data_IF_066393937342
#
_entry.id   IF_066393937342
#
_cell.length_a   1.000
_cell.length_b   1.000
_cell.length_c   1.000
_cell.angle_alpha   90.00
_cell.angle_beta   90.00
_cell.angle_gamma   90.00
#
_symmetry.space_group_name_H-M   'P 1'
#
loop_
_entity.id
_entity.type
_entity.pdbx_description
1 polymer ?
#
# COMPACT_ATOMS: atom_id res chain seq x y z
N UNK A 1 9.17 11.05 4.49
CA UNK A 1 9.54 9.60 4.75
C UNK A 1 8.85 8.53 4.51
N UNK A 2 9.83 7.57 3.22
CA UNK A 2 8.92 6.62 2.85
C UNK A 2 9.77 5.54 3.19
N UNK A 3 9.21 4.05 3.47
CA UNK A 3 9.50 2.81 4.02
C UNK A 3 9.38 2.00 2.79
N UNK A 4 10.06 0.97 2.68
CA UNK A 4 10.43 -0.01 1.23
C UNK A 4 9.26 0.50 0.32
N UNK A 5 9.79 1.34 -0.75
CA UNK A 5 8.39 2.02 -1.97
C UNK A 5 8.69 1.05 -3.00
N UNK A 6 7.52 0.07 -3.30
CA UNK A 6 7.51 -1.00 -3.92
C UNK A 6 6.84 -0.52 -5.95
N UNK A 7 6.05 0.49 -5.49
CA UNK A 7 5.37 0.92 -6.78
C UNK A 7 5.44 2.37 -7.01
N UNK A 8 5.60 2.93 -8.16
CA UNK A 8 5.19 4.13 -8.87
C UNK A 8 4.33 4.59 -9.00
N UNK A 9 3.33 5.28 -9.61
CA UNK A 9 2.51 5.89 -10.49
C UNK A 9 2.32 7.72 -10.24
N UNK A 10 2.84 7.86 -11.80
CA UNK A 10 2.81 9.43 -11.67
C UNK A 10 1.91 9.81 -13.19
N UNK A 11 0.36 10.16 -12.30
CA UNK A 11 0.05 11.02 -13.74
C UNK A 11 0.42 11.69 -14.05
N UNK A 12 0.18 11.24 -16.11
CA UNK A 12 0.31 12.51 -16.97
C UNK A 12 -0.42 13.69 -16.37
N UNK A 13 0.02 14.90 -17.67
CA UNK A 13 -0.12 16.23 -17.10
C UNK A 13 -0.41 16.77 -15.81
N UNK A 14 -1.16 17.69 -15.54
CA UNK A 14 -0.90 18.73 -14.69
C UNK A 14 -1.52 18.14 -13.32
N UNK A 15 -1.85 16.72 -13.02
CA UNK A 15 -2.27 16.10 -12.18
C UNK A 15 -0.89 16.57 -10.87
N UNK A 16 -0.87 17.09 -9.49
CA UNK A 16 0.12 17.18 -8.56
C UNK A 16 0.75 16.12 -7.75
N UNK A 17 0.01 14.93 -7.83
CA UNK A 17 -0.04 13.92 -6.65
C UNK A 17 0.80 13.00 -7.84
N UNK A 18 1.47 11.97 -6.79
CA UNK A 18 2.45 10.69 -7.57
C UNK A 18 1.42 9.86 -5.80
N UNK A 19 1.94 8.93 -6.43
CA UNK A 19 1.12 7.45 -6.22
C UNK A 19 2.03 6.30 -5.62
N UNK A 20 2.56 6.30 -4.36
CA UNK A 20 3.49 5.27 -3.58
C UNK A 20 3.04 3.94 -3.15
N UNK A 21 3.36 2.48 -3.48
CA UNK A 21 3.08 1.31 -2.95
C UNK A 21 4.07 1.56 -2.13
N UNK A 22 4.37 1.16 -0.42
CA UNK A 22 4.86 0.92 0.54
C UNK A 22 4.51 -0.58 0.89
N UNK A 23 5.77 -1.34 0.68
CA UNK A 23 5.83 -3.23 1.40
C UNK A 23 5.64 -3.02 3.54
N UNK A 24 4.96 -3.70 3.98
CA UNK A 24 5.17 -3.32 5.47
C UNK A 24 6.36 -4.11 5.93
N UNK A 25 7.00 -3.82 7.17
CA UNK A 25 8.47 -4.49 8.10
C UNK A 25 8.22 -6.03 7.70
N UNK A 26 9.03 -6.18 7.39
CA UNK A 26 9.16 -8.05 6.98
C UNK A 26 10.33 -8.33 7.98
N UNK A 27 11.30 -7.15 8.38
CA UNK A 27 12.76 -7.68 8.96
C UNK A 27 12.20 -7.90 10.03
N UNK A 28 13.38 -8.69 11.53
CA UNK A 28 13.07 -9.23 12.76
C UNK A 28 13.03 -7.83 13.51
N UNK A 29 13.96 -7.17 13.42
CA UNK A 29 14.44 -5.57 13.70
C UNK A 29 13.19 -4.51 14.13
N UNK A 30 12.13 -4.66 12.56
CA UNK A 30 11.18 -3.59 12.47
C UNK A 30 10.07 -4.05 12.69
N UNK A 31 9.47 -5.30 12.58
CA UNK A 31 7.95 -6.09 12.44
C UNK A 31 7.40 -5.35 13.50
N UNK A 32 7.48 -5.19 14.08
CA UNK A 32 7.04 -4.33 15.49
C UNK A 32 6.53 -3.12 15.42
N UNK A 33 7.04 -2.91 14.60
CA UNK A 33 7.29 -1.26 14.65
C UNK A 33 5.55 -0.58 14.21
N UNK A 34 5.04 0.77 14.54
CA UNK A 34 3.93 1.02 13.93
C UNK A 34 4.14 1.98 12.81
N UNK A 35 2.99 1.87 12.30
CA UNK A 35 3.15 3.60 10.93
C UNK A 35 4.29 2.65 9.57
N UNK A 36 4.39 1.95 9.40
CA UNK A 36 5.21 0.80 8.40
C UNK A 36 4.42 0.50 7.58
N UNK A 37 3.49 0.60 6.99
CA UNK A 37 2.95 -0.47 5.97
C UNK A 37 2.51 -1.54 6.55
N UNK A 38 2.23 -2.62 5.65
CA UNK A 38 1.50 -2.13 4.01
C UNK A 38 0.76 -0.85 3.74
N UNK A 39 0.91 -0.15 2.66
CA UNK A 39 0.15 0.95 2.56
C UNK A 39 0.00 1.74 0.89
N UNK A 40 -0.48 2.34 0.70
CA UNK A 40 -0.39 3.41 -0.40
C UNK A 40 -0.13 4.60 0.09
N UNK A 41 1.12 5.43 -0.11
CA UNK A 41 1.11 6.84 0.19
C UNK A 41 1.07 7.82 -1.35
N UNK A 42 0.25 8.76 -1.00
CA UNK A 42 -0.09 10.13 -1.82
C UNK A 42 0.94 11.08 -1.09
N UNK A 43 1.74 11.26 -2.40
CA UNK A 43 2.60 12.51 -2.19
C UNK A 43 2.89 13.34 -3.46
N UNK A 44 3.03 15.09 -3.07
CA UNK A 44 3.21 15.76 -3.93
C UNK A 44 4.18 15.81 -5.19
N UNK A 45 4.52 15.73 -6.36
CA UNK A 45 5.71 15.68 -7.17
C UNK A 45 7.00 16.21 -6.51
N UNK A 46 6.96 17.32 -5.15
CA UNK A 46 7.84 17.86 -4.69
C UNK A 46 8.21 17.10 -3.64
N UNK A 47 7.75 15.83 -3.25
CA UNK A 47 7.61 14.69 -2.09
C UNK A 47 7.32 14.75 -1.19
N UNK A 48 6.08 16.42 -0.93
CA UNK A 48 5.36 16.11 0.31
C UNK A 48 4.29 15.52 0.28
N UNK A 49 4.26 14.51 1.76
CA UNK A 49 3.05 13.55 1.82
C UNK A 49 1.68 14.32 1.85
N UNK A 50 1.06 13.74 1.08
CA UNK A 50 -0.15 14.48 1.17
C UNK A 50 -1.41 13.39 1.96
N UNK A 51 -1.38 12.00 1.68
CA UNK A 51 -1.94 11.17 2.73
C UNK A 51 -1.35 9.83 2.42
N UNK A 52 -1.89 9.06 3.45
CA UNK A 52 -1.56 7.55 3.69
C UNK A 52 -2.60 6.62 3.60
N UNK A 53 -2.63 5.58 2.78
CA UNK A 53 -4.16 5.03 2.95
C UNK A 53 -3.54 3.52 3.45
N UNK A 54 -4.28 2.93 4.51
CA UNK A 54 -4.13 1.48 4.82
C UNK A 54 -3.24 1.26 5.78
N UNK A 55 -2.46 2.27 6.61
CA UNK A 55 -1.99 2.02 7.95
C UNK A 55 -2.93 0.73 9.04
N UNK A 56 -2.16 0.36 9.64
CA UNK A 56 -2.50 -0.67 10.41
C UNK A 56 -2.90 -0.43 11.62
N UNK A 57 -4.21 -0.87 11.89
CA UNK A 57 -4.24 -0.95 13.87
C UNK A 57 -4.52 -2.26 14.23
N UNK A 58 -4.96 -2.28 15.29
CA UNK A 58 -5.17 -3.72 16.13
C UNK A 58 -6.26 -4.34 15.47
N UNK A 59 -6.91 -3.23 15.43
CA UNK A 59 -8.56 -3.47 14.94
C UNK A 59 -9.06 -3.74 13.82
N UNK A 60 -8.07 -3.51 12.84
CA UNK A 60 -7.97 -3.68 11.06
C UNK A 60 -7.38 -4.95 10.66
N UNK A 61 -6.93 -5.14 11.38
CA UNK A 61 -5.59 -6.53 11.51
C UNK A 61 -6.19 -7.25 10.10
N UNK A 62 -5.45 -7.67 8.85
CA UNK A 62 -4.29 -7.70 8.68
C UNK A 62 -3.98 -6.14 7.99
N UNK A 63 -4.87 -5.28 7.75
CA UNK A 63 -4.59 -4.32 7.04
C UNK A 63 -5.33 -4.20 5.97
N UNK A 64 -5.88 -3.38 4.83
CA UNK A 64 -6.60 -3.53 3.72
C UNK A 64 -5.43 -3.60 2.33
N UNK A 65 -3.70 -3.38 2.55
CA UNK A 65 -2.85 -4.18 1.61
C UNK A 65 -2.29 -4.86 2.51
N UNK A 66 -1.46 -6.02 1.49
CA UNK A 66 -0.28 -6.77 2.04
C UNK A 66 0.70 -6.40 1.15
N UNK A 67 1.16 -6.21 -0.07
CA UNK A 67 2.14 -5.72 -1.01
C UNK A 67 1.96 -5.50 -2.22
N UNK A 68 1.52 -3.88 -2.43
CA UNK A 68 1.48 -3.25 -3.30
C UNK A 68 3.03 -3.10 -4.34
N UNK A 69 2.89 -3.49 -5.34
CA UNK A 69 3.54 -3.35 -6.29
C UNK A 69 3.08 -3.03 -7.95
N UNK A 70 1.83 -2.61 -7.90
CA UNK A 70 1.29 -2.15 -9.07
C UNK A 70 0.35 -1.28 -9.15
N UNK A 71 0.65 -0.05 -9.70
CA UNK A 71 -0.29 1.32 -9.69
C UNK A 71 -0.70 1.58 -10.58
N UNK A 72 -1.85 2.00 -10.51
CA UNK A 72 -2.83 3.21 -11.87
C UNK A 72 -3.82 3.51 -11.22
N UNK A 73 -4.02 4.92 -12.29
CA UNK A 73 -5.61 5.35 -12.00
C UNK A 73 -6.02 6.30 -13.03
N UNK A 74 -7.40 5.90 -12.97
CA UNK A 74 -8.49 6.24 -13.83
C UNK A 74 -8.46 7.42 -14.18
N UNK A 75 -9.34 7.99 -15.43
CA UNK A 75 -9.92 9.46 -15.36
C UNK A 75 -10.71 9.75 -14.64
N UNK A 76 -11.74 8.73 -13.50
CA UNK A 76 -12.45 9.01 -12.33
C UNK A 76 -11.27 9.76 -11.02
N UNK A 77 -10.34 9.12 -11.16
CA UNK A 77 -9.52 9.25 -10.24
C UNK A 77 -9.38 7.95 -8.95
N UNK A 78 -10.35 6.62 -9.58
CA UNK A 78 -9.94 5.46 -8.96
C UNK A 78 -8.86 5.07 -9.29
N UNK A 79 -8.09 4.19 -7.69
CA UNK A 79 -6.75 3.53 -8.19
C UNK A 79 -7.15 2.36 -7.81
N UNK A 80 -6.05 1.81 -8.72
CA UNK A 80 -5.78 0.11 -9.30
C UNK A 80 -4.83 -0.06 -8.22
N UNK A 81 -4.65 -0.98 -7.30
CA UNK A 81 -3.39 -1.61 -6.73
C UNK A 81 -3.55 -3.48 -6.83
N UNK A 82 -2.31 -3.38 -7.75
CA UNK A 82 -1.34 -5.03 -7.95
C UNK A 82 -0.75 -5.12 -6.71
N UNK A 83 -0.98 -6.36 -6.16
CA UNK A 83 -0.33 -6.63 -5.10
C UNK A 83 0.21 -8.68 -4.95
N UNK A 84 1.18 -8.63 -4.44
CA UNK A 84 2.21 -10.06 -4.18
C UNK A 84 1.57 -10.44 -3.08
N UNK A 85 0.21 -10.97 -2.62
CA UNK A 85 -0.17 -11.01 -1.79
C UNK A 85 -0.11 -12.46 -1.12
N UNK A 86 -0.13 -13.43 -2.44
CA UNK A 86 0.26 -15.01 -2.37
C UNK A 86 1.91 -15.70 -1.34
N UNK A 87 2.78 -14.92 -1.98
CA UNK A 87 4.26 -15.05 -1.34
C UNK A 87 4.44 -14.11 -0.48
N UNK A 88 3.79 -12.52 0.02
CA UNK A 88 4.50 -11.40 0.51
C UNK A 88 3.76 -12.32 2.28
N UNK A 89 2.46 -12.65 2.25
CA UNK A 89 1.90 -13.33 3.60
C UNK A 89 2.81 -13.93 4.41
N UNK A 90 3.39 -14.94 4.06
CA UNK A 90 4.19 -16.04 4.97
C UNK A 90 5.53 -15.08 5.64
N UNK A 91 5.56 -13.63 4.52
CA UNK A 91 6.90 -12.74 4.82
C UNK A 91 6.89 -11.53 6.08
N UNK A 92 5.34 -11.48 5.76
CA UNK A 92 4.28 -9.95 6.91
C UNK A 92 3.78 -11.00 8.23
N UNK A 93 3.60 -11.60 8.26
CA UNK A 93 2.69 -12.64 9.62
C UNK A 93 3.43 -14.24 9.53
N UNK A 94 4.88 -13.92 9.49
CA UNK A 94 5.42 -15.87 9.55
C UNK A 94 4.93 -16.68 10.57
N UNK A 95 4.49 -17.93 10.57
CA UNK A 95 3.66 -18.68 11.14
C UNK A 95 2.17 -18.76 11.22
N UNK A 96 1.44 -17.29 10.86
CA UNK A 96 0.38 -17.27 10.99
C UNK A 96 -0.43 -17.46 9.11
N UNK A 97 -1.41 -18.25 9.35
CA UNK A 97 -2.57 -18.46 8.10
C UNK A 97 -3.49 -17.45 8.01
N UNK A 98 -3.42 -17.12 6.84
CA UNK A 98 -4.25 -16.51 6.13
C UNK A 98 -5.52 -16.13 6.12
N UNK A 99 -6.50 -15.76 7.22
CA UNK A 99 -7.85 -15.56 7.61
C UNK A 99 -8.84 -15.63 6.02
N UNK A 100 -7.66 -15.21 5.62
CA UNK A 100 -9.09 -15.14 3.82
C UNK A 100 -8.19 -15.03 3.25
N UNK A 101 -8.65 -15.66 1.56
CA UNK A 101 -7.69 -15.29 0.34
C UNK A 101 -7.44 -13.78 0.54
N UNK A 102 -6.36 -13.14 0.59
CA UNK A 102 -5.66 -12.08 0.30
C UNK A 102 -6.02 -11.34 -1.48
N UNK A 103 -6.90 -10.34 -1.73
CA UNK A 103 -7.00 -10.02 -3.10
C UNK A 103 -5.36 -9.53 -3.50
N UNK A 104 -5.27 -10.21 -5.17
CA UNK A 104 -3.80 -10.09 -5.98
C UNK A 104 -4.24 -8.57 -6.53
N UNK A 105 -5.69 -7.78 -6.67
CA UNK A 105 -5.89 -6.35 -7.51
C UNK A 105 -6.95 -6.08 -6.48
N UNK A 106 -7.00 -4.83 -6.24
CA UNK A 106 -7.54 -4.05 -5.54
C UNK A 106 -8.26 -2.98 -5.97
N UNK A 107 -9.25 -2.77 -6.56
CA UNK A 107 -10.01 -0.95 -6.73
C UNK A 107 -10.56 0.43 -5.31
N UNK A 108 -9.87 0.76 -5.51
CA UNK A 108 -10.31 1.80 -4.58
C UNK A 108 -11.08 3.02 -5.18
N UNK A 109 -11.86 3.18 -4.81
CA UNK A 109 -12.98 4.42 -5.74
C UNK A 109 -13.00 5.73 -4.78
N UNK A 110 -12.46 6.68 -5.55
CA UNK A 110 -12.78 8.11 -5.33
C UNK A 110 -14.28 8.53 -4.61
N UNK A 111 -14.54 8.97 -3.58
CA UNK A 111 -15.77 9.36 -3.23
C UNK A 111 -16.14 10.54 -3.88
N UNK A 112 -17.29 10.81 -3.84
CA UNK A 112 -17.59 12.65 -4.88
C UNK A 112 -17.00 13.64 -3.69
#
# INVERSE_FOLDING_TARGET
NLHRPSALYIPPGRCPYCYIGECGPVMSINRRATNLGPRLSIVTKEGKVVARLGDRTPENFPGPFTSPHGIAVDSRGDIYVGEVSRTAWGNLFPGETSPTPRPCLQKLVKIP
#
